data_IF_855104867546
#
_entry.id   IF_855104867546
#
_cell.length_a   1.000
_cell.length_b   1.000
_cell.length_c   1.000
_cell.angle_alpha   90.00
_cell.angle_beta   90.00
_cell.angle_gamma   90.00
#
_symmetry.space_group_name_H-M   'P 1'
#
loop_
_entity.id
_entity.type
_entity.pdbx_description
1 polymer ?
#
# COMPACT_ATOMS: atom_id res chain seq x y z
N UNK A 1 -53.88 28.18 41.87
CA UNK A 1 -52.38 28.47 41.63
C UNK A 1 -51.51 28.16 40.77
N UNK A 2 -51.96 29.51 39.99
CA UNK A 2 -51.33 30.74 39.40
C UNK A 2 -50.64 31.51 39.53
N UNK A 3 -49.18 31.52 40.40
CA UNK A 3 -48.56 32.94 40.78
C UNK A 3 -47.38 32.84 41.59
N UNK A 4 -46.74 31.74 39.92
CA UNK A 4 -45.17 32.40 39.79
C UNK A 4 -45.63 32.93 38.18
N UNK A 5 -44.99 33.78 37.98
CA UNK A 5 -45.28 35.10 37.10
C UNK A 5 -44.70 34.61 35.22
N UNK A 6 -44.66 33.05 35.76
CA UNK A 6 -43.56 31.86 34.51
C UNK A 6 -45.01 31.30 34.29
N UNK A 7 -45.32 31.57 32.91
CA UNK A 7 -46.32 29.94 32.74
C UNK A 7 -45.64 29.08 32.80
N UNK A 8 -46.22 27.80 33.51
CA UNK A 8 -45.70 26.55 33.48
C UNK A 8 -45.50 25.36 31.65
N UNK A 9 -46.43 26.30 30.84
CA UNK A 9 -46.27 25.76 29.36
C UNK A 9 -44.80 26.56 28.75
N UNK A 10 -44.37 27.48 29.12
CA UNK A 10 -43.38 28.53 29.04
C UNK A 10 -41.96 27.42 29.53
N UNK A 11 -41.67 27.23 30.79
CA UNK A 11 -40.81 26.30 31.43
C UNK A 11 -40.79 24.71 30.52
N UNK A 12 -41.94 23.97 30.41
CA UNK A 12 -41.77 22.88 29.61
C UNK A 12 -41.38 23.09 27.89
N UNK A 13 -41.91 24.81 27.16
CA UNK A 13 -41.56 24.59 25.90
C UNK A 13 -40.10 24.97 25.95
N UNK A 14 -39.04 25.38 26.40
CA UNK A 14 -37.68 25.71 27.13
C UNK A 14 -36.73 24.55 27.18
N UNK A 15 -37.78 24.07 28.28
CA UNK A 15 -37.12 22.32 28.44
C UNK A 15 -36.83 21.65 27.43
N UNK A 16 -38.21 21.48 26.85
CA UNK A 16 -37.87 20.42 25.32
C UNK A 16 -37.31 21.34 24.53
N UNK A 17 -37.37 22.44 24.34
CA UNK A 17 -36.14 23.27 23.48
C UNK A 17 -34.65 23.13 22.92
N UNK A 18 -34.20 22.80 24.83
CA UNK A 18 -32.72 23.01 25.09
C UNK A 18 -32.14 21.55 24.40
N UNK A 19 -33.68 20.53 25.37
CA UNK A 19 -32.89 19.57 24.35
C UNK A 19 -32.68 18.62 23.65
N UNK A 20 -33.60 19.33 22.24
CA UNK A 20 -33.61 19.26 21.26
C UNK A 20 -32.34 19.91 20.90
N UNK A 21 -31.82 21.22 21.24
CA UNK A 21 -30.84 22.05 20.79
C UNK A 21 -29.87 21.17 21.13
N UNK A 22 -29.58 20.79 22.10
CA UNK A 22 -28.52 19.71 22.30
C UNK A 22 -28.21 18.84 21.63
N UNK A 23 -28.80 18.18 21.47
CA UNK A 23 -29.11 16.40 21.19
C UNK A 23 -28.41 16.98 19.56
N UNK A 24 -29.38 18.74 18.93
CA UNK A 24 -28.65 19.01 17.40
C UNK A 24 -26.64 18.81 17.28
N UNK A 25 -26.76 19.49 18.45
CA UNK A 25 -25.63 20.20 18.86
C UNK A 25 -24.25 18.94 18.82
N UNK A 26 -24.60 17.56 19.61
CA UNK A 26 -23.88 16.95 19.48
C UNK A 26 -24.30 15.77 18.42
N UNK A 27 -25.27 15.70 17.76
CA UNK A 27 -25.87 14.93 16.40
C UNK A 27 -24.70 15.60 15.60
N UNK A 28 -24.61 16.67 15.42
CA UNK A 28 -23.99 17.76 14.24
C UNK A 28 -22.43 17.66 14.39
N UNK A 29 -21.96 17.45 15.72
CA UNK A 29 -20.48 17.30 16.16
C UNK A 29 -20.09 16.00 15.96
N UNK A 30 -20.64 14.70 15.84
CA UNK A 30 -20.84 13.23 15.51
C UNK A 30 -20.89 13.35 13.99
N UNK A 31 -21.71 13.72 13.37
CA UNK A 31 -21.87 13.55 12.27
C UNK A 31 -20.54 14.40 11.36
N UNK A 32 -19.89 15.56 11.84
CA UNK A 32 -18.70 16.21 11.14
C UNK A 32 -17.32 15.20 11.25
N UNK A 33 -17.31 15.13 12.57
CA UNK A 33 -16.10 13.90 13.39
C UNK A 33 -16.21 12.47 12.09
N UNK A 34 -17.19 11.91 11.81
CA UNK A 34 -17.33 10.41 11.04
C UNK A 34 -17.48 11.06 9.53
N UNK A 35 -17.69 12.31 9.24
CA UNK A 35 -17.44 13.18 7.97
C UNK A 35 -15.71 13.39 7.57
N UNK A 36 -15.31 13.67 8.71
CA UNK A 36 -13.41 13.86 8.41
C UNK A 36 -12.76 12.75 8.70
N UNK A 37 -13.68 11.45 9.63
CA UNK A 37 -13.03 10.45 9.77
C UNK A 37 -13.03 9.24 8.38
N UNK A 38 -13.88 9.50 7.82
CA UNK A 38 -14.02 8.59 6.59
C UNK A 38 -13.07 9.49 5.51
N UNK A 39 -12.41 10.52 5.31
CA UNK A 39 -12.02 11.19 4.87
C UNK A 39 -10.31 10.73 4.74
N UNK A 40 -10.07 10.41 6.42
CA UNK A 40 -8.61 10.03 6.92
C UNK A 40 -8.31 8.51 6.17
N UNK A 41 -9.39 7.94 7.26
CA UNK A 41 -9.66 6.34 6.40
C UNK A 41 -9.14 5.92 4.98
N UNK A 42 -9.83 6.93 3.96
CA UNK A 42 -9.42 6.20 2.27
C UNK A 42 -8.11 7.14 2.44
N UNK A 43 -7.60 7.71 2.85
CA UNK A 43 -5.71 8.25 2.88
C UNK A 43 -5.12 6.95 3.58
N UNK A 44 -5.43 6.52 4.85
CA UNK A 44 -4.66 6.02 5.21
C UNK A 44 -4.31 4.60 4.74
N UNK A 45 -5.19 4.26 4.41
CA UNK A 45 -5.60 2.71 3.44
C UNK A 45 -4.68 2.60 2.31
N UNK A 46 -4.65 3.95 1.80
CA UNK A 46 -3.88 4.23 0.61
C UNK A 46 -2.02 4.16 0.87
N UNK A 47 -2.16 4.76 1.93
CA UNK A 47 -0.66 5.00 2.48
C UNK A 47 -0.09 3.71 3.16
N UNK A 48 -1.06 2.67 3.36
CA UNK A 48 -0.13 1.56 4.17
C UNK A 48 -0.20 0.16 3.02
N UNK A 49 1.27 0.27 2.31
CA UNK A 49 1.51 -0.38 1.57
C UNK A 49 1.77 -1.86 2.00
N UNK A 50 0.70 -2.46 1.04
CA UNK A 50 0.83 -4.08 1.15
C UNK A 50 1.89 -4.67 2.03
N UNK A 51 1.86 -4.91 3.21
CA UNK A 51 3.81 -6.06 3.54
C UNK A 51 4.37 -6.40 2.13
N UNK A 52 3.36 -7.61 1.62
CA UNK A 52 3.94 -7.86 0.97
C UNK A 52 4.66 -7.45 -0.25
N UNK A 53 4.38 -6.42 -0.77
CA UNK A 53 4.84 -5.34 -1.55
C UNK A 53 6.57 -5.27 -0.92
N UNK A 54 6.39 -4.52 -0.41
CA UNK A 54 7.62 -4.27 0.38
C UNK A 54 8.91 -4.90 0.80
N UNK A 55 8.22 -6.61 0.99
CA UNK A 55 9.30 -7.74 1.40
C UNK A 55 9.92 -8.41 -0.69
N UNK A 56 8.76 -7.88 -1.27
CA UNK A 56 9.08 -7.65 -2.82
C UNK A 56 10.43 -7.00 -3.21
N UNK A 57 9.90 -5.77 -3.51
CA UNK A 57 10.66 -4.55 -3.06
C UNK A 57 12.18 -5.22 -2.98
N UNK A 58 12.29 -5.05 -1.50
CA UNK A 58 13.57 -5.39 -0.70
C UNK A 58 14.35 -6.22 -1.14
N UNK A 59 13.56 -7.34 -1.44
CA UNK A 59 14.27 -8.67 -2.49
C UNK A 59 14.92 -8.52 -4.00
N UNK A 60 13.65 -7.74 -4.37
CA UNK A 60 14.45 -7.02 -5.49
C UNK A 60 15.70 -6.11 -5.32
N UNK A 61 15.38 -5.29 -4.46
CA UNK A 61 16.78 -3.90 -4.93
C UNK A 61 18.17 -4.93 -3.90
N UNK A 62 17.99 -6.22 -3.49
CA UNK A 62 19.31 -7.11 -3.35
C UNK A 62 19.46 -7.85 -4.24
N UNK A 63 18.85 -8.06 -5.10
CA UNK A 63 18.85 -8.84 -6.55
C UNK A 63 19.74 -7.76 -7.33
N UNK A 64 19.26 -6.48 -7.59
CA UNK A 64 19.78 -5.37 -7.86
C UNK A 64 21.61 -4.83 -7.26
N UNK A 65 21.62 -4.77 -5.84
CA UNK A 65 23.07 -5.06 -6.05
C UNK A 65 23.98 -5.66 -5.83
N UNK A 66 23.58 -7.04 -6.02
CA UNK A 66 24.48 -8.00 -6.76
C UNK A 66 24.57 -7.88 -8.30
N UNK A 67 23.91 -7.15 -9.14
CA UNK A 67 24.46 -6.76 -10.04
C UNK A 67 24.87 -5.55 -10.67
N UNK A 68 26.16 -5.79 -9.88
CA UNK A 68 27.10 -4.01 -10.67
C UNK A 68 27.80 -3.83 -11.79
N UNK A 69 27.38 -2.32 -12.12
CA UNK A 69 28.12 -2.48 -13.24
C UNK A 69 29.28 -1.87 -12.80
N UNK A 70 30.41 -2.66 -13.80
CA UNK A 70 32.00 -2.51 -13.08
C UNK A 70 32.52 -1.45 -14.55
N UNK A 71 32.04 -1.42 -15.85
CA UNK A 71 32.59 -0.14 -16.68
C UNK A 71 31.32 0.01 -17.89
N UNK A 72 30.37 0.75 -17.71
CA UNK A 72 29.19 1.67 -18.40
C UNK A 72 29.80 1.67 -19.74
N UNK A 73 30.84 2.37 -20.20
CA UNK A 73 30.80 2.91 -21.17
C UNK A 73 30.94 1.45 -22.55
N UNK A 74 31.71 0.08 -21.73
CA UNK A 74 32.21 -1.34 -22.43
C UNK A 74 30.72 -1.84 -22.39
N UNK A 75 29.80 -1.41 -21.87
CA UNK A 75 28.48 -2.13 -21.15
C UNK A 75 28.93 -3.44 -20.25
N UNK A 76 30.08 -3.43 -19.50
CA UNK A 76 30.17 -4.79 -19.06
C UNK A 76 29.66 -4.71 -17.15
N UNK A 77 28.99 -5.59 -17.22
CA UNK A 77 27.93 -5.93 -15.74
C UNK A 77 28.68 -7.08 -15.35
N UNK A 78 28.64 -7.23 -13.54
CA UNK A 78 29.18 -8.19 -12.82
C UNK A 78 27.80 -8.52 -12.81
N UNK A 79 27.70 -10.13 -13.10
CA UNK A 79 26.44 -11.05 -12.55
C UNK A 79 27.14 -11.88 -11.68
N UNK A 80 25.67 -12.37 -10.81
CA UNK A 80 26.20 -13.49 -9.44
C UNK A 80 27.14 -14.70 -10.15
N UNK A 81 28.06 -15.63 -9.17
CA UNK A 81 28.29 -16.46 -9.90
C UNK A 81 27.61 -17.66 -10.33
N UNK A 82 26.60 -18.01 -9.88
CA UNK A 82 25.57 -18.98 -9.74
C UNK A 82 24.95 -18.67 -11.31
N UNK A 83 24.46 -17.47 -11.31
CA UNK A 83 24.14 -17.18 -12.52
C UNK A 83 24.97 -16.88 -13.82
N UNK A 84 26.62 -16.72 -13.74
CA UNK A 84 27.21 -16.95 -14.52
C UNK A 84 27.47 -18.35 -15.17
N UNK A 85 27.35 -19.24 -14.36
CA UNK A 85 27.34 -20.69 -14.19
C UNK A 85 26.09 -21.54 -15.50
N UNK A 86 24.83 -20.55 -14.64
CA UNK A 86 23.82 -21.08 -15.72
C UNK A 86 23.71 -20.99 -17.27
N UNK A 87 24.19 -19.55 -17.13
CA UNK A 87 24.33 -19.00 -18.70
C UNK A 87 25.41 -19.73 -19.74
N UNK A 88 26.74 -20.28 -18.80
CA UNK A 88 27.89 -20.86 -19.28
C UNK A 88 27.68 -22.52 -19.89
N UNK A 89 26.52 -23.23 -18.48
CA UNK A 89 26.06 -24.67 -18.83
C UNK A 89 24.40 -24.48 -20.39
N UNK A 90 24.34 -23.98 -20.16
CA UNK A 90 23.06 -23.50 -21.60
C UNK A 90 23.48 -23.19 -22.78
N UNK A 91 25.27 -22.17 -22.87
CA UNK A 91 25.47 -22.30 -24.02
C UNK A 91 26.32 -23.03 -24.39
N UNK A 92 26.94 -24.07 -23.36
CA UNK A 92 28.17 -25.42 -23.85
C UNK A 92 26.66 -26.52 -24.32
N UNK A 93 25.37 -26.50 -24.08
CA UNK A 93 24.35 -27.44 -24.17
C UNK A 93 23.80 -27.06 -25.43
N UNK A 94 23.46 -25.36 -25.86
CA UNK A 94 23.71 -25.57 -27.37
C UNK A 94 24.72 -25.08 -28.52
N UNK A 95 26.20 -25.00 -28.24
CA UNK A 95 26.84 -25.04 -28.93
C UNK A 95 27.32 -26.51 -29.08
N UNK A 96 26.73 -27.24 -28.61
CA UNK A 96 27.19 -28.70 -28.97
C UNK A 96 26.62 -29.25 -30.18
N UNK A 97 27.83 -29.37 -31.10
CA UNK A 97 27.16 -29.28 -32.76
C UNK A 97 26.73 -30.98 -32.48
N UNK A 98 25.73 -31.35 -33.20
CA UNK A 98 24.88 -32.67 -33.50
C UNK A 98 26.50 -33.28 -34.68
N UNK A 99 27.13 -33.18 -33.87
CA UNK A 99 28.11 -34.78 -34.51
C UNK A 99 28.21 -35.62 -34.34
N UNK A 100 27.20 -36.51 -34.98
CA UNK A 100 26.50 -37.40 -36.25
C UNK A 100 27.16 -37.72 -36.75
N UNK A 101 28.45 -38.20 -36.73
CA UNK A 101 28.81 -39.70 -37.13
C UNK A 101 27.97 -39.85 -38.24
N UNK A 102 28.24 -39.74 -39.68
CA UNK A 102 28.01 -40.44 -41.16
C UNK A 102 29.43 -40.95 -41.00
N UNK A 103 30.17 -42.15 -40.40
CA UNK A 103 30.76 -43.00 -40.64
C UNK A 103 30.51 -43.66 -42.26
N UNK A 104 31.29 -44.08 -42.73
CA UNK A 104 31.36 -44.26 -44.66
C UNK A 104 31.11 -45.73 -44.27
N UNK A 105 30.23 -46.05 -44.99
CA UNK A 105 30.18 -47.63 -46.01
C UNK A 105 29.07 -47.68 -47.01
#
# INVERSE_FOLDING_TARGET
MDDYGIKIGTLFFVGIFSLILTFDVVMGLQALYYWQLDRMVIAERFYRQPDNLAKTVENQKIQLVEYRMLDSEKGIVSIPIARAMEIVAAELRESRPTDTTEDKQ
#
